data_IF_827049350766
#
_entry.id   IF_827049350766
#
_cell.length_a   1.000
_cell.length_b   1.000
_cell.length_c   1.000
_cell.angle_alpha   90.00
_cell.angle_beta   90.00
_cell.angle_gamma   90.00
#
_symmetry.space_group_name_H-M   'P 1'
#
loop_
_entity.id
_entity.type
_entity.pdbx_description
1 polymer ?
#
# COMPACT_ATOMS: atom_id res chain seq x y z
N UNK A 1 -18.19 11.01 7.54
CA UNK A 1 -18.12 9.21 7.41
C UNK A 1 -19.04 8.32 7.43
N UNK A 2 -19.89 8.03 6.29
CA UNK A 2 -21.10 7.15 5.83
C UNK A 2 -20.51 5.95 5.88
N UNK A 3 -21.68 4.90 6.58
CA UNK A 3 -21.21 3.83 6.42
C UNK A 3 -20.91 2.44 5.20
N UNK A 4 -22.32 3.24 4.01
CA UNK A 4 -22.21 2.49 2.82
C UNK A 4 -20.65 2.76 2.13
N UNK A 5 -20.58 4.26 2.06
CA UNK A 5 -19.29 4.50 1.67
C UNK A 5 -18.07 4.00 2.19
N UNK A 6 -18.33 3.62 3.83
CA UNK A 6 -17.12 2.76 4.49
C UNK A 6 -17.24 1.29 3.81
N UNK A 7 -18.13 0.46 3.76
CA UNK A 7 -18.09 -0.67 3.12
C UNK A 7 -17.79 -0.83 1.94
N UNK A 8 -18.37 -0.12 0.94
CA UNK A 8 -17.64 0.62 -0.78
C UNK A 8 -16.22 0.69 -0.82
N UNK A 9 -15.19 1.28 -0.06
CA UNK A 9 -14.17 1.46 0.16
C UNK A 9 -13.06 -0.05 1.03
N UNK A 10 -14.00 -0.47 2.26
CA UNK A 10 -13.56 -1.83 2.19
C UNK A 10 -13.14 -3.14 1.54
N UNK A 11 -14.52 -2.82 0.61
CA UNK A 11 -14.61 -4.35 -0.11
C UNK A 11 -13.64 -3.96 -1.26
N UNK A 12 -13.33 -2.85 -1.95
CA UNK A 12 -12.53 -2.48 -2.87
C UNK A 12 -10.94 -2.15 -2.49
N UNK A 13 -10.62 -1.60 -1.13
CA UNK A 13 -9.59 -1.45 -1.08
C UNK A 13 -8.85 -2.34 0.01
N UNK A 14 -9.74 -3.38 1.01
CA UNK A 14 -9.71 -4.11 2.04
C UNK A 14 -9.88 -5.77 2.12
N UNK A 15 -10.91 -5.56 1.14
CA UNK A 15 -11.18 -7.28 1.28
C UNK A 15 -10.79 -7.80 0.02
N UNK A 16 -10.76 -6.97 -1.12
CA UNK A 16 -10.26 -7.57 -2.69
C UNK A 16 -8.90 -8.01 -2.35
N UNK A 17 -8.00 -7.33 -1.39
CA UNK A 17 -6.51 -7.98 -1.63
C UNK A 17 -7.02 -9.70 -0.77
N UNK A 18 -7.59 -9.61 0.00
CA UNK A 18 -7.89 -11.06 0.90
C UNK A 18 -8.18 -11.93 -0.13
N UNK A 19 -9.08 -11.53 -1.00
CA UNK A 19 -9.76 -12.23 -2.61
C UNK A 19 -8.47 -12.71 -3.20
N UNK A 20 -7.63 -11.51 -3.81
CA UNK A 20 -6.70 -11.36 -4.58
C UNK A 20 -5.65 -12.39 -3.95
N UNK A 21 -5.36 -12.83 -2.80
CA UNK A 21 -4.20 -13.42 -1.91
C UNK A 21 -4.19 -14.59 -1.99
N UNK A 22 -5.46 -15.02 -1.68
CA UNK A 22 -5.90 -16.33 -1.90
C UNK A 22 -6.46 -17.27 -2.97
N UNK A 23 -6.62 -16.35 -4.23
CA UNK A 23 -6.37 -16.61 -5.36
C UNK A 23 -4.84 -17.06 -6.39
N UNK A 24 -4.17 -16.32 -5.64
CA UNK A 24 -2.56 -15.90 -6.53
C UNK A 24 -1.62 -16.93 -5.47
N UNK A 25 -2.23 -17.62 -4.18
CA UNK A 25 -1.30 -17.76 -3.36
C UNK A 25 -0.84 -19.73 -3.96
N UNK A 26 -1.59 -20.26 -4.40
CA UNK A 26 -1.05 -21.48 -5.47
C UNK A 26 0.47 -21.07 -6.18
N UNK A 27 0.27 -19.70 -6.86
CA UNK A 27 1.39 -19.28 -8.11
C UNK A 27 2.64 -18.75 -7.66
N UNK A 28 2.42 -17.63 -6.19
CA UNK A 28 3.47 -17.61 -5.00
C UNK A 28 4.64 -18.76 -4.46
N UNK A 29 3.37 -20.02 -4.14
CA UNK A 29 3.87 -21.34 -3.65
C UNK A 29 4.63 -21.78 -4.77
N UNK A 30 4.04 -21.96 -5.83
CA UNK A 30 5.41 -22.71 -6.97
C UNK A 30 6.32 -21.95 -7.13
N UNK A 31 6.36 -20.38 -7.06
CA UNK A 31 7.92 -19.55 -7.12
C UNK A 31 8.57 -19.51 -5.97
N UNK A 32 7.87 -19.58 -4.58
CA UNK A 32 8.79 -19.93 -3.46
C UNK A 32 9.55 -21.54 -3.59
N UNK A 33 8.43 -22.38 -4.34
CA UNK A 33 9.34 -23.46 -4.28
C UNK A 33 10.03 -23.91 -5.17
N UNK A 34 10.00 -23.37 -6.59
CA UNK A 34 11.20 -23.36 -7.58
C UNK A 34 12.26 -22.75 -7.45
N UNK A 35 11.98 -21.37 -7.23
CA UNK A 35 13.02 -20.20 -6.37
C UNK A 35 13.62 -19.58 -5.45
N UNK A 36 13.12 -20.78 -4.48
CA UNK A 36 13.69 -20.42 -2.96
C UNK A 36 12.78 -19.27 -1.98
N UNK A 37 12.53 -19.63 -0.78
CA UNK A 37 11.91 -18.89 0.17
C UNK A 37 12.59 -17.06 -0.07
N UNK A 38 11.55 -16.52 -0.29
CA UNK A 38 11.28 -15.03 -0.26
C UNK A 38 11.48 -14.21 -1.61
N UNK A 39 11.34 -15.30 -2.38
CA UNK A 39 11.93 -15.36 -3.87
C UNK A 39 9.96 -14.70 -4.57
N UNK A 40 8.91 -15.03 -4.13
CA UNK A 40 7.81 -14.39 -4.63
C UNK A 40 7.41 -12.80 -4.04
N UNK A 41 6.86 -12.22 -4.35
CA UNK A 41 6.61 -10.56 -4.20
C UNK A 41 5.53 -10.70 -4.39
N UNK A 42 5.10 -9.77 -2.89
CA UNK A 42 3.72 -9.46 -2.75
C UNK A 42 3.31 -8.25 -2.38
N UNK A 43 3.18 -7.09 -3.27
CA UNK A 43 3.18 -5.66 -2.77
C UNK A 43 1.68 -5.08 -3.14
N UNK A 44 1.35 -4.49 -1.76
CA UNK A 44 -0.15 -3.54 -1.80
C UNK A 44 0.48 -2.18 -1.91
N UNK A 45 -0.74 -1.49 -2.65
CA UNK A 45 -0.70 -0.10 -3.12
C UNK A 45 -1.23 0.53 -1.97
N UNK A 46 -0.67 0.84 -0.70
CA UNK A 46 -1.46 1.45 0.44
C UNK A 46 -1.20 3.21 -0.09
N UNK A 47 -1.70 3.96 1.32
CA UNK A 47 -1.44 5.15 1.58
C UNK A 47 -0.91 5.53 2.81
N UNK A 48 0.17 6.73 2.91
CA UNK A 48 0.05 7.26 4.28
C UNK A 48 -1.00 7.39 5.08
N UNK A 49 -2.12 7.70 4.52
CA UNK A 49 -3.35 8.15 5.18
C UNK A 49 -3.56 7.07 6.08
N UNK A 50 -3.09 5.63 5.98
CA UNK A 50 -3.68 4.29 6.66
C UNK A 50 -2.72 4.48 7.87
N UNK A 51 -1.67 5.26 8.22
CA UNK A 51 -0.92 5.27 9.24
C UNK A 51 -1.43 5.69 10.46
N UNK A 52 -1.50 5.03 11.46
CA UNK A 52 -2.34 5.74 12.86
C UNK A 52 -1.29 7.07 13.52
N UNK A 53 0.56 6.59 13.03
CA UNK A 53 1.27 7.55 13.87
C UNK A 53 0.83 8.87 12.82
N UNK A 54 1.20 10.56 13.70
CA UNK A 54 1.33 11.21 13.05
C UNK A 54 0.13 11.78 12.01
N UNK A 55 -1.40 11.12 12.54
CA UNK A 55 -2.70 11.30 11.55
C UNK A 55 -3.17 12.86 11.42
N UNK A 56 -2.30 13.54 12.42
CA UNK A 56 -3.12 14.93 12.31
C UNK A 56 -2.40 15.52 11.15
N UNK A 57 -0.91 15.04 10.87
CA UNK A 57 -0.90 15.69 9.36
C UNK A 57 -2.04 15.94 7.88
N UNK A 58 -2.75 15.10 8.42
CA UNK A 58 -3.74 14.79 7.09
C UNK A 58 -5.15 15.75 7.22
N UNK A 59 -5.01 16.79 8.63
CA UNK A 59 -5.75 17.66 8.40
C UNK A 59 -5.92 18.98 7.81
N UNK A 60 -6.75 19.56 7.24
CA UNK A 60 -8.23 19.28 8.00
C UNK A 60 -9.29 18.40 6.44
N UNK A 61 -8.23 17.61 5.59
CA UNK A 61 -8.25 16.27 4.60
C UNK A 61 -9.53 15.87 5.14
N UNK A 62 -11.31 15.01 4.83
CA UNK A 62 -11.97 14.54 5.01
C UNK A 62 -11.50 13.20 4.69
N UNK A 63 -10.08 12.56 5.03
CA UNK A 63 -9.94 10.66 4.04
C UNK A 63 -10.25 10.02 4.97
N UNK A 64 -10.71 10.11 6.13
CA UNK A 64 -11.53 9.23 7.00
C UNK A 64 -11.68 7.73 6.82
N UNK A 65 -12.60 7.50 5.86
CA UNK A 65 -13.36 6.37 5.42
C UNK A 65 -12.04 5.87 4.39
N UNK A 66 -11.26 6.18 3.89
CA UNK A 66 -10.32 6.28 2.82
C UNK A 66 -9.11 5.62 3.52
N UNK A 67 -8.52 6.25 4.57
CA UNK A 67 -7.52 6.03 5.62
C UNK A 67 -7.71 4.65 6.26
N UNK A 68 -9.54 4.48 7.16
CA UNK A 68 -8.96 3.47 7.31
C UNK A 68 -9.37 2.10 6.65
N UNK A 69 -9.70 2.51 5.58
CA UNK A 69 -9.41 1.03 4.36
C UNK A 69 -8.11 0.99 4.40
N UNK A 70 -7.47 1.74 3.81
CA UNK A 70 -5.51 1.40 3.79
C UNK A 70 -5.12 1.11 5.12
N UNK A 71 -6.02 1.54 6.19
CA UNK A 71 -5.16 1.11 7.57
C UNK A 71 -5.64 -0.65 7.77
N UNK A 72 -6.35 -1.29 7.15
CA UNK A 72 -6.97 -2.61 6.78
C UNK A 72 -6.14 -3.21 5.95
N UNK A 73 -6.04 -3.01 4.98
CA UNK A 73 -4.87 -3.09 3.73
C UNK A 73 -3.12 -3.25 4.41
N UNK A 74 -3.21 -2.43 5.03
CA UNK A 74 -1.61 -2.40 6.01
C UNK A 74 -1.62 -3.39 7.19
N UNK A 75 -2.41 -3.84 7.58
CA UNK A 75 -2.77 -4.61 8.67
C UNK A 75 -2.54 -6.24 7.96
N UNK A 76 -3.59 -6.16 7.03
CA UNK A 76 -3.76 -7.96 5.97
C UNK A 76 -2.27 -7.88 5.73
N UNK A 77 -1.02 -7.65 4.87
CA UNK A 77 -0.55 -7.59 4.52
C UNK A 77 0.77 -7.52 5.05
N UNK A 78 0.72 -6.82 6.79
CA UNK A 78 1.66 -7.38 7.95
C UNK A 78 1.30 -8.84 8.37
N UNK A 79 0.41 -9.23 8.32
CA UNK A 79 -0.22 -10.18 8.66
C UNK A 79 0.30 -11.25 7.73
N UNK A 80 0.42 -11.71 6.72
CA UNK A 80 0.52 -12.28 5.65
C UNK A 80 2.36 -12.55 5.21
N UNK A 81 2.74 -11.34 5.86
CA UNK A 81 4.16 -11.56 6.03
C UNK A 81 4.66 -12.32 7.02
N UNK A 82 4.14 -12.41 8.38
CA UNK A 82 4.66 -12.93 9.29
C UNK A 82 3.69 -14.67 9.24
N UNK A 83 2.47 -14.88 8.92
CA UNK A 83 2.12 -15.98 8.26
C UNK A 83 2.64 -17.05 7.14
N UNK A 84 3.26 -16.03 6.58
CA UNK A 84 3.85 -16.61 5.17
C UNK A 84 5.69 -16.49 5.35
N UNK A 85 6.64 -17.11 5.99
CA UNK A 85 7.50 -16.80 6.03
C UNK A 85 8.43 -17.29 4.97
N UNK A 86 7.88 -17.77 3.89
CA UNK A 86 7.96 -18.26 2.51
C UNK A 86 8.09 -17.07 1.20
N UNK A 87 7.12 -15.75 2.20
CA UNK A 87 7.15 -14.99 1.11
C UNK A 87 7.42 -13.62 1.22
N UNK A 88 7.73 -13.00 0.47
CA UNK A 88 8.67 -10.96 0.74
C UNK A 88 6.80 -10.44 0.56
N UNK A 89 6.36 -9.72 1.06
CA UNK A 89 5.00 -9.11 1.25
C UNK A 89 5.33 -7.74 2.02
N UNK A 90 5.07 -7.18 1.16
CA UNK A 90 4.85 -5.10 1.97
C UNK A 90 4.21 -4.46 1.35
N UNK A 91 3.78 -3.12 2.40
CA UNK A 91 3.24 -2.17 1.76
C UNK A 91 4.11 -1.06 0.77
N UNK A 92 3.79 -0.53 0.20
CA UNK A 92 4.12 0.86 -0.56
C UNK A 92 3.04 1.86 -0.84
N UNK A 93 3.20 3.20 -0.55
CA UNK A 93 2.68 4.64 -0.63
C UNK A 93 3.27 5.06 -2.21
N UNK A 94 2.05 5.00 -3.46
CA UNK A 94 2.94 5.51 -4.41
C UNK A 94 3.52 6.95 -4.49
N UNK A 95 3.24 7.73 -3.26
CA UNK A 95 3.49 9.02 -2.91
C UNK A 95 1.87 9.67 -3.06
N UNK A 96 2.14 10.91 -3.26
CA UNK A 96 0.72 11.87 -3.64
C UNK A 96 1.04 12.50 -4.98
N UNK A 97 0.40 11.58 -6.18
CA UNK A 97 0.57 11.47 -7.32
C UNK A 97 -0.36 12.29 -8.15
N UNK A 98 0.30 12.97 -8.94
CA UNK A 98 -0.94 13.93 -10.23
C UNK A 98 -1.49 12.63 -10.96
N UNK A 99 -2.45 12.19 -10.01
CA UNK A 99 -3.64 11.30 -10.69
C UNK A 99 -4.80 12.11 -10.70
N UNK A 100 -6.10 11.69 -11.10
CA UNK A 100 -7.01 12.31 -11.18
C UNK A 100 -7.60 12.25 -9.33
N UNK A 101 -7.54 11.19 -9.00
CA UNK A 101 -7.63 11.37 -7.31
C UNK A 101 -6.72 12.09 -6.67
N UNK A 102 -5.12 12.12 -7.14
CA UNK A 102 -4.07 12.80 -5.96
C UNK A 102 -4.68 14.29 -6.03
N UNK A 103 -4.84 14.76 -7.88
CA UNK A 103 -4.77 16.19 -7.71
C UNK A 103 -6.26 16.77 -7.50
N UNK A 104 -7.80 15.90 -7.70
CA UNK A 104 -8.39 16.17 -6.77
C UNK A 104 -8.56 16.43 -5.13
N UNK A 105 -7.87 15.29 -4.54
CA UNK A 105 -7.25 15.71 -3.35
C UNK A 105 -6.81 16.93 -3.05
N UNK A 106 -5.44 17.05 -3.95
CA UNK A 106 -4.46 17.90 -3.73
C UNK A 106 -5.16 19.67 -3.88
N UNK A 107 -6.05 19.38 -4.41
CA UNK A 107 -7.51 21.07 -4.50
C UNK A 107 -8.40 20.78 -3.22
N UNK A 108 -8.55 20.00 -2.70
CA UNK A 108 -9.32 19.84 -1.20
C UNK A 108 -7.68 20.71 0.03
N UNK A 109 -6.94 20.34 -0.67
CA UNK A 109 -5.48 21.13 0.80
C UNK A 109 -5.21 22.41 -0.26
N UNK A 110 -5.80 23.13 -0.89
CA UNK A 110 -5.82 24.47 -1.94
C UNK A 110 -4.46 24.40 -2.49
N UNK A 111 -3.90 23.06 -3.10
CA UNK A 111 -2.80 23.01 -4.47
C UNK A 111 -3.15 23.22 -5.41
N UNK A 112 -2.88 23.56 -6.58
CA UNK A 112 -3.12 23.08 -7.84
C UNK A 112 -2.87 21.71 -8.36
N UNK A 113 -2.27 21.29 -8.14
CA UNK A 113 -1.67 19.57 -8.24
C UNK A 113 -0.93 19.01 -6.78
N UNK A 114 -1.02 17.42 -7.31
CA UNK A 114 -0.42 16.78 -6.27
C UNK A 114 1.23 16.98 -6.49
N UNK A 115 2.02 17.13 -5.39
CA UNK A 115 3.21 17.08 -5.69
C UNK A 115 4.51 16.30 -6.59
N UNK A 116 3.84 14.93 -6.97
CA UNK A 116 4.88 14.28 -7.09
C UNK A 116 3.65 13.67 -8.58
N UNK A 117 4.63 13.69 -9.55
CA UNK A 117 4.32 13.27 -11.22
C UNK A 117 4.19 11.26 -11.00
N UNK A 118 3.13 11.29 -12.03
CA UNK A 118 2.89 10.07 -12.05
C UNK A 118 4.11 8.84 -12.49
N UNK A 119 5.08 10.00 -13.44
CA UNK A 119 6.38 9.16 -13.60
C UNK A 119 7.30 8.88 -12.86
N UNK A 120 7.36 10.10 -11.74
CA UNK A 120 8.25 9.84 -10.26
C UNK A 120 7.37 8.65 -9.66
N UNK A 121 6.31 8.70 -9.49
CA UNK A 121 5.77 7.68 -8.89
C UNK A 121 5.76 6.47 -8.84
N UNK A 122 6.03 6.41 -10.20
CA UNK A 122 5.90 4.58 -11.31
C UNK A 122 7.50 4.37 -11.20
N UNK A 123 8.45 5.62 -11.46
CA UNK A 123 9.67 4.87 -11.51
C UNK A 123 10.29 4.49 -10.11
N UNK A 124 9.70 5.41 -8.91
CA UNK A 124 9.95 5.15 -7.33
C UNK A 124 9.79 3.65 -7.26
N UNK A 125 7.76 3.19 -7.38
CA UNK A 125 7.76 1.86 -7.25
C UNK A 125 8.42 0.90 -7.69
N UNK A 126 8.63 0.98 -9.28
CA UNK A 126 9.76 -0.12 -9.92
C UNK A 126 10.79 -0.39 -8.83
N UNK A 127 11.70 0.72 -8.89
CA UNK A 127 12.69 0.61 -8.15
C UNK A 127 13.07 -0.27 -7.00
N UNK A 128 11.87 0.30 -6.60
CA UNK A 128 11.83 -0.35 -4.61
C UNK A 128 11.17 -1.98 -5.36
N UNK A 129 10.03 -2.79 -6.44
CA UNK A 129 10.21 -3.83 -6.51
C UNK A 129 11.43 -4.62 -6.27
N UNK A 130 12.26 -3.94 -7.66
CA UNK A 130 13.38 -4.04 -8.47
C UNK A 130 14.05 -5.29 -7.00
N UNK A 131 14.37 -3.92 -6.25
CA UNK A 131 15.54 -3.96 -4.76
C UNK A 131 15.13 -4.54 -3.80
N UNK A 132 13.23 -5.39 -4.05
CA UNK A 132 12.96 -5.84 -2.49
C UNK A 132 13.41 -7.38 -2.54
N UNK A 133 13.42 -7.47 -0.66
CA UNK A 133 14.15 -9.11 -0.56
C UNK A 133 13.44 -8.91 1.02
N UNK A 134 13.39 -10.48 1.45
CA UNK A 134 12.96 -11.15 2.67
C UNK A 134 12.95 -10.17 3.90
N UNK A 135 14.21 -9.74 3.47
CA UNK A 135 15.32 -9.71 4.94
C UNK A 135 15.11 -8.18 4.68
N UNK A 136 15.17 -7.45 3.94
CA UNK A 136 15.16 -6.27 3.87
C UNK A 136 13.94 -5.15 3.67
N UNK A 137 13.25 -5.54 3.03
CA UNK A 137 11.68 -5.00 2.55
C UNK A 137 10.71 -5.63 2.92
N UNK A 138 10.42 -6.96 3.57
CA UNK A 138 9.52 -7.59 3.57
C UNK A 138 8.78 -7.12 5.61
N UNK A 139 7.24 -6.74 5.42
CA UNK A 139 6.81 -6.32 6.44
C UNK A 139 7.14 -5.14 7.00
N UNK A 140 7.23 -4.20 5.89
CA UNK A 140 7.64 -2.94 6.15
C UNK A 140 6.52 -2.15 5.41
N UNK A 141 6.74 -0.43 5.85
CA UNK A 141 5.92 0.09 4.80
C UNK A 141 6.67 1.42 4.47
N UNK A 142 6.63 1.85 3.03
CA UNK A 142 7.70 2.58 2.49
C UNK A 142 6.81 3.72 1.64
N UNK A 143 7.28 4.39 1.46
CA UNK A 143 7.07 5.78 0.16
C UNK A 143 7.41 5.72 -0.97
N UNK A 144 7.32 5.94 -1.96
CA UNK A 144 7.56 5.62 -3.13
C UNK A 144 9.13 6.02 -3.49
N UNK A 145 10.06 6.96 -3.23
CA UNK A 145 11.41 7.10 -2.61
C UNK A 145 11.90 6.75 -1.54
N UNK A 146 11.63 5.79 -1.17
CA UNK A 146 11.98 4.69 -0.35
C UNK A 146 11.47 5.08 1.48
N UNK A 147 11.53 6.80 1.38
CA UNK A 147 11.50 6.18 3.18
C UNK A 147 10.49 5.29 3.58
N UNK A 148 10.66 5.61 4.69
CA UNK A 148 9.85 4.31 5.86
C UNK A 148 8.78 5.24 6.83
N UNK A 149 7.65 4.34 6.49
CA UNK A 149 6.63 4.77 6.87
C UNK A 149 6.50 3.84 8.20
N UNK A 150 5.77 4.15 8.83
CA UNK A 150 5.32 3.29 10.59
C UNK A 150 3.65 2.56 9.88
N UNK A 151 3.36 1.34 10.57
CA UNK A 151 2.44 0.72 10.40
C UNK A 151 1.37 1.41 12.07
#
# INVERSE_FOLDING_TARGET
MDVEQLHHLFDVNTFSFVSLFKAVHPLLKATADSQGRGAPKLVAISSYTGQIVDMEATIPARVGSYGVSKLGLNYLVRRAHFENPWLTAWVNDPGFAQTDNGNATARLFGMPEAPVTLEQSVVGLQARIDAATRSGTSGRFYNFDGAEFTF
#
